data_IF_441627296436
#
_entry.id   IF_441627296436
#
_cell.length_a   1.000
_cell.length_b   1.000
_cell.length_c   1.000
_cell.angle_alpha   90.00
_cell.angle_beta   90.00
_cell.angle_gamma   90.00
#
_symmetry.space_group_name_H-M   'P 1'
#
loop_
_entity.id
_entity.type
_entity.pdbx_description
1 polymer ?
#
# COMPACT_ATOMS: atom_id res chain seq x y z
N UNK A 1 25.70 -4.22 10.64
CA UNK A 1 24.06 -4.48 11.07
C UNK A 1 23.53 -4.03 9.53
N UNK A 2 22.42 -5.92 9.45
CA UNK A 2 21.77 -5.68 8.15
C UNK A 2 20.61 -4.67 8.49
N UNK A 3 20.01 -3.78 7.54
CA UNK A 3 19.08 -2.70 7.54
C UNK A 3 17.61 -4.13 7.70
N UNK A 4 16.90 -3.83 8.16
CA UNK A 4 15.53 -4.38 8.56
C UNK A 4 14.67 -3.76 7.44
N UNK A 5 14.22 -4.71 6.44
CA UNK A 5 13.38 -4.10 5.60
C UNK A 5 11.69 -4.40 6.03
N UNK A 6 11.05 -3.46 5.87
CA UNK A 6 9.65 -3.94 6.04
C UNK A 6 8.66 -3.29 4.53
N UNK A 7 8.15 -4.24 4.55
CA UNK A 7 6.89 -4.75 3.70
C UNK A 7 5.15 -4.02 3.83
N UNK A 8 5.24 -3.15 3.15
CA UNK A 8 3.65 -2.23 3.45
C UNK A 8 2.32 -2.48 2.47
N UNK A 9 1.42 -2.83 2.41
CA UNK A 9 0.44 -2.94 1.82
C UNK A 9 -0.64 -1.91 2.30
N UNK A 10 -0.76 -1.18 1.24
CA UNK A 10 -1.26 0.02 1.42
C UNK A 10 -3.05 -0.08 0.34
N UNK A 11 -4.00 0.83 0.44
CA UNK A 11 -4.87 0.84 -0.27
C UNK A 11 -5.32 2.42 -0.86
N UNK A 12 -6.06 2.27 -1.71
CA UNK A 12 -6.86 4.04 -1.71
C UNK A 12 -8.14 3.50 -2.13
N UNK A 13 -9.38 4.45 -1.56
CA UNK A 13 -10.81 4.70 -2.20
C UNK A 13 -11.06 5.81 -1.59
N UNK A 14 -12.11 6.06 -2.02
CA UNK A 14 -12.91 7.16 -1.57
C UNK A 14 -14.42 7.03 -0.44
N UNK A 15 -14.66 7.17 0.32
CA UNK A 15 -15.35 6.88 1.36
C UNK A 15 -16.86 8.02 0.94
N UNK A 16 -17.88 7.02 0.43
CA UNK A 16 -19.24 7.64 0.13
C UNK A 16 -19.89 8.42 1.18
N UNK A 17 -19.50 9.56 1.63
CA UNK A 17 -20.07 10.77 2.48
C UNK A 17 -20.51 11.98 2.04
N UNK A 18 -21.18 12.42 2.45
CA UNK A 18 -21.83 13.72 1.66
C UNK A 18 -20.61 14.59 1.28
N UNK A 19 -18.94 14.52 1.75
CA UNK A 19 -18.26 15.66 1.44
C UNK A 19 -16.82 14.80 0.51
N UNK A 20 -17.40 13.21 0.55
CA UNK A 20 -16.56 12.89 -0.65
C UNK A 20 -14.70 12.86 -0.44
N UNK A 21 -14.97 11.73 0.74
CA UNK A 21 -13.02 11.60 1.41
C UNK A 21 -12.69 10.66 0.75
N UNK A 22 -11.20 11.10 0.04
CA UNK A 22 -10.05 10.26 -0.13
C UNK A 22 -9.57 9.50 0.87
N UNK A 23 -9.37 8.38 1.04
CA UNK A 23 -9.00 7.48 2.36
C UNK A 23 -7.84 7.01 1.97
N UNK A 24 -6.73 6.53 2.04
CA UNK A 24 -5.36 6.03 1.96
C UNK A 24 -5.11 5.32 3.15
N UNK A 25 -4.78 3.52 3.37
CA UNK A 25 -4.53 3.01 4.64
C UNK A 25 -3.95 1.82 4.38
N UNK A 26 -3.12 1.89 5.29
CA UNK A 26 -2.42 0.31 5.54
C UNK A 26 -2.90 -0.40 6.41
N UNK A 27 -2.98 -1.58 5.53
CA UNK A 27 -3.49 -3.05 5.77
C UNK A 27 -2.90 -4.12 5.81
N UNK A 28 -1.73 -4.00 5.92
CA UNK A 28 -0.95 -5.22 6.08
C UNK A 28 0.96 -4.82 6.41
N UNK A 29 1.39 -4.81 7.19
CA UNK A 29 2.66 -4.72 7.58
C UNK A 29 3.63 -5.96 7.82
N UNK A 30 4.95 -6.36 7.49
CA UNK A 30 5.54 -7.88 7.48
C UNK A 30 7.26 -7.35 7.07
N UNK A 31 7.91 -8.00 8.32
CA UNK A 31 9.66 -8.02 7.35
C UNK A 31 9.95 -9.07 7.07
N UNK A 32 8.64 -9.54 6.30
CA UNK A 32 9.26 -11.33 5.81
C UNK A 32 8.18 -10.70 4.31
N UNK A 33 9.14 -10.65 3.27
CA UNK A 33 8.36 -10.42 2.22
C UNK A 33 6.87 -11.67 1.31
N UNK A 34 7.69 -12.81 1.84
CA UNK A 34 6.92 -14.20 1.06
C UNK A 34 5.36 -14.00 1.74
N UNK A 35 5.36 -13.49 2.95
CA UNK A 35 3.93 -13.11 3.90
C UNK A 35 3.42 -11.71 3.11
N UNK A 36 4.25 -11.00 3.24
CA UNK A 36 3.70 -10.02 2.50
C UNK A 36 2.82 -10.25 0.72
N UNK A 37 3.86 -10.15 0.16
CA UNK A 37 3.15 -11.24 -1.41
C UNK A 37 1.87 -12.19 -1.52
N UNK A 38 2.20 -13.17 -0.05
CA UNK A 38 0.97 -13.78 -0.31
C UNK A 38 -0.08 -13.10 0.56
N UNK A 39 -0.06 -12.09 1.46
CA UNK A 39 -1.18 -11.50 1.60
C UNK A 39 -2.04 -10.20 0.69
N UNK A 40 -1.00 -9.76 -0.12
CA UNK A 40 -1.38 -9.29 -1.36
C UNK A 40 -2.28 -9.93 -2.31
N UNK A 41 -1.57 -11.25 -2.69
CA UNK A 41 -2.17 -11.73 -3.65
C UNK A 41 -3.83 -12.19 -3.14
N UNK A 42 -4.13 -12.60 -1.69
CA UNK A 42 -5.27 -12.84 -0.93
C UNK A 42 -5.96 -11.84 -1.17
N UNK A 43 -6.01 -10.05 -1.15
CA UNK A 43 -6.49 -8.98 -1.16
C UNK A 43 -6.88 -8.48 -2.53
N UNK A 44 -6.01 -9.00 -3.33
CA UNK A 44 -6.08 -9.00 -4.76
C UNK A 44 -7.66 -10.01 -5.13
N UNK A 45 -7.79 -11.23 -4.95
CA UNK A 45 -8.59 -12.09 -5.14
C UNK A 45 -9.31 -11.79 -4.16
N UNK A 46 -9.46 -11.38 -3.70
CA UNK A 46 -10.93 -11.12 -2.77
C UNK A 46 -11.45 -9.46 -2.96
N UNK A 47 -11.16 -9.14 -3.40
CA UNK A 47 -11.55 -7.44 -3.62
C UNK A 47 -10.92 -7.23 -5.08
N UNK A 48 -11.33 -7.59 -6.43
CA UNK A 48 -10.62 -7.60 -7.25
C UNK A 48 -10.82 -5.81 -8.11
N UNK A 49 -11.82 -5.14 -7.31
CA UNK A 49 -12.04 -3.64 -7.50
C UNK A 49 -11.62 -3.02 -6.49
N UNK A 50 -10.64 -3.47 -5.66
CA UNK A 50 -10.07 -2.25 -4.53
C UNK A 50 -8.21 -2.37 -5.10
N UNK A 51 -7.96 -1.54 -5.45
CA UNK A 51 -6.69 -1.39 -5.24
C UNK A 51 -5.39 -1.38 -4.48
N UNK A 52 -4.66 -2.54 -4.25
CA UNK A 52 -3.80 -2.65 -3.01
C UNK A 52 -2.32 -2.45 -3.85
N UNK A 53 -1.25 -2.30 -3.27
CA UNK A 53 -0.03 -1.88 -3.81
C UNK A 53 0.90 -2.04 -2.64
N UNK A 54 2.04 -3.14 -3.00
CA UNK A 54 2.81 -3.35 -1.79
C UNK A 54 4.26 -2.61 -2.12
N UNK A 55 4.54 -1.32 -0.98
CA UNK A 55 5.62 -0.93 -0.67
C UNK A 55 6.97 -1.67 0.38
N UNK A 56 7.93 -1.07 0.48
CA UNK A 56 9.23 -1.87 0.78
C UNK A 56 10.18 -0.48 1.06
N UNK A 57 10.49 -0.57 2.66
CA UNK A 57 11.75 0.51 2.87
C UNK A 57 12.60 0.04 3.75
N UNK A 58 13.89 0.48 4.36
CA UNK A 58 13.82 0.22 5.75
C UNK A 58 13.57 0.51 6.87
N UNK A 59 13.61 -0.29 7.74
CA UNK A 59 12.70 -0.01 9.07
C UNK A 59 13.61 1.59 10.24
N UNK A 60 12.51 2.23 10.63
CA UNK A 60 13.15 3.67 10.91
C UNK A 60 13.48 4.68 9.99
N UNK A 61 13.18 4.48 8.42
CA UNK A 61 13.35 5.47 7.70
C UNK A 61 12.44 6.39 7.69
N UNK A 62 12.91 7.95 7.97
CA UNK A 62 12.38 8.80 7.97
C UNK A 62 11.88 9.42 6.26
N UNK A 63 10.49 8.86 5.70
CA UNK A 63 9.87 8.99 4.60
C UNK A 63 9.82 10.46 4.20
N UNK A 64 9.93 11.12 4.94
CA UNK A 64 9.39 12.77 4.71
C UNK A 64 10.84 13.74 4.01
N UNK A 65 12.16 13.09 4.05
CA UNK A 65 13.29 12.59 3.60
C UNK A 65 13.51 12.17 2.12
N UNK A 66 12.41 11.23 2.12
CA UNK A 66 12.51 10.76 0.26
C UNK A 66 12.38 11.61 -0.74
N UNK A 67 13.35 11.60 -1.62
CA UNK A 67 13.21 12.60 -2.60
C UNK A 67 11.89 12.20 -3.99
N UNK A 68 11.44 11.40 -3.76
CA UNK A 68 9.74 10.95 -4.32
C UNK A 68 8.86 10.37 -2.95
N UNK A 69 7.87 11.05 -2.87
CA UNK A 69 6.81 10.30 -2.07
C UNK A 69 6.54 8.71 -2.56
N UNK A 70 6.31 7.71 -1.89
CA UNK A 70 5.66 6.46 -2.72
C UNK A 70 3.92 7.02 -2.78
N UNK A 71 3.59 8.10 -3.22
CA UNK A 71 2.81 8.19 -3.73
C UNK A 71 2.03 7.79 -5.10
N UNK A 72 1.51 6.88 -5.15
CA UNK A 72 0.94 5.52 -6.52
C UNK A 72 -0.16 6.71 -6.94
N UNK A 73 -0.83 7.58 -8.01
CA UNK A 73 -1.61 8.18 -8.96
C UNK A 73 -2.50 6.57 -9.12
N UNK A 74 -3.71 6.34 -8.65
CA UNK A 74 -4.49 6.00 -9.28
C UNK A 74 -5.94 6.10 -10.10
N UNK A 75 -5.92 6.01 -11.57
CA UNK A 75 -6.86 6.19 -12.14
C UNK A 75 -7.97 4.86 -11.84
N UNK A 76 -9.43 5.20 -13.08
CA UNK A 76 -9.97 3.81 -13.16
C UNK A 76 -9.54 3.17 -14.30
N UNK A 77 -8.52 3.63 -14.97
CA UNK A 77 -7.86 3.04 -16.14
C UNK A 77 -6.78 1.42 -15.37
N UNK A 78 -6.47 1.78 -14.50
CA UNK A 78 -5.53 0.74 -13.51
C UNK A 78 -6.26 -0.59 -13.30
N UNK A 79 -7.41 -0.53 -13.14
CA UNK A 79 -8.56 -1.47 -12.84
C UNK A 79 -8.85 -2.26 -13.96
N UNK A 80 -8.47 -2.10 -15.29
CA UNK A 80 -9.03 -2.63 -16.90
C UNK A 80 -7.91 -3.35 -17.26
#
# INVERSE_FOLDING_TARGET
MSETEVYLIMTGYVEETPKQVGVVAAVYVSTDLKRARSKLATLRQAHPQTFYELYHCPLDTDLDQLSHYPSVEISPADFT
#
